data_IF_510139476465
#
_entry.id   IF_510139476465
#
_cell.length_a   1.000
_cell.length_b   1.000
_cell.length_c   1.000
_cell.angle_alpha   90.00
_cell.angle_beta   90.00
_cell.angle_gamma   90.00
#
_symmetry.space_group_name_H-M   'P 1'
#
loop_
_entity.id
_entity.type
_entity.pdbx_description
1 polymer ?
#
# COMPACT_ATOMS: atom_id res chain seq x y z
N UNK A 1 -20.24 -1.90 -11.54
CA UNK A 1 -19.51 -2.78 -12.53
C UNK A 1 -19.36 -4.07 -12.50
N UNK A 2 -19.70 -4.62 -13.47
CA UNK A 2 -19.17 -6.29 -13.69
C UNK A 2 -18.04 -6.46 -13.99
N UNK A 3 -17.16 -7.69 -13.29
CA UNK A 3 -16.10 -8.18 -13.66
C UNK A 3 -15.36 -7.53 -15.05
N UNK A 4 -15.73 -8.40 -16.08
CA UNK A 4 -15.55 -8.68 -17.09
C UNK A 4 -15.54 -6.67 -17.65
N UNK A 5 -16.62 -5.84 -17.92
CA UNK A 5 -16.25 -4.24 -17.47
C UNK A 5 -15.48 -3.93 -17.24
N UNK A 6 -14.97 -4.14 -15.92
CA UNK A 6 -14.00 -3.26 -15.20
C UNK A 6 -12.68 -4.12 -15.80
N UNK A 7 -12.66 -5.06 -16.12
CA UNK A 7 -11.15 -4.86 -17.15
C UNK A 7 -11.03 -4.48 -18.72
N UNK A 8 -12.32 -4.60 -18.72
CA UNK A 8 -12.02 -3.71 -20.06
C UNK A 8 -11.93 -2.28 -19.82
N UNK A 9 -12.50 -1.40 -18.89
CA UNK A 9 -12.52 -0.02 -18.96
C UNK A 9 -11.08 0.24 -18.31
N UNK A 10 -10.47 -0.61 -17.25
CA UNK A 10 -9.16 -0.55 -16.97
C UNK A 10 -8.03 -0.89 -18.25
N UNK A 11 -8.29 -1.74 -19.16
CA UNK A 11 -7.73 -2.21 -20.42
C UNK A 11 -7.79 -0.41 -21.42
N UNK A 12 -9.18 0.06 -21.39
CA UNK A 12 -9.01 1.49 -22.13
C UNK A 12 -8.29 3.00 -21.45
N UNK A 13 -8.47 2.75 -20.24
CA UNK A 13 -7.52 3.82 -19.74
C UNK A 13 -6.62 3.82 -20.17
N UNK A 14 -5.93 2.45 -19.50
CA UNK A 14 -4.41 2.24 -19.32
C UNK A 14 -3.92 3.26 -21.04
N UNK A 15 -4.72 2.13 -22.01
CA UNK A 15 -4.08 2.91 -23.36
C UNK A 15 -4.40 4.34 -23.64
N UNK A 16 -5.27 5.15 -23.13
CA UNK A 16 -5.85 6.28 -22.65
C UNK A 16 -4.85 7.48 -22.33
N UNK A 17 -3.93 6.33 -21.29
CA UNK A 17 -3.02 7.16 -20.07
C UNK A 17 -3.81 7.80 -19.25
N UNK A 18 -4.94 7.28 -18.96
CA UNK A 18 -5.78 7.78 -18.00
C UNK A 18 -5.10 7.61 -16.48
N UNK A 19 -4.64 8.86 -15.34
CA UNK A 19 -3.94 8.79 -14.63
C UNK A 19 -4.44 7.45 -13.39
N UNK A 20 -3.90 6.53 -12.57
CA UNK A 20 -3.81 6.46 -11.79
C UNK A 20 -4.55 6.88 -10.08
N UNK A 21 -4.41 8.06 -10.29
CA UNK A 21 -5.48 9.11 -9.43
C UNK A 21 -7.29 9.34 -9.95
N UNK A 22 -7.24 9.44 -11.04
CA UNK A 22 -8.23 9.49 -11.60
C UNK A 22 -9.24 8.02 -11.85
N UNK A 23 -8.59 7.28 -12.21
CA UNK A 23 -9.25 5.77 -12.33
C UNK A 23 -9.70 5.47 -10.70
N UNK A 24 -8.92 5.82 -10.03
CA UNK A 24 -8.94 5.48 -8.49
C UNK A 24 -10.72 6.21 -7.92
N UNK A 25 -10.94 7.62 -8.47
CA UNK A 25 -12.35 7.91 -8.68
C UNK A 25 -13.09 7.46 -9.14
N UNK A 26 -12.52 6.58 -10.83
CA UNK A 26 -14.34 6.10 -11.57
C UNK A 26 -14.14 4.76 -11.00
N UNK A 27 -12.99 4.17 -10.50
CA UNK A 27 -13.52 2.85 -9.31
C UNK A 27 -14.18 3.09 -8.01
N UNK A 28 -14.69 4.12 -7.79
CA UNK A 28 -15.39 4.89 -6.86
C UNK A 28 -14.60 4.45 -5.17
N UNK A 29 -13.34 4.37 -5.24
CA UNK A 29 -12.50 3.24 -4.01
C UNK A 29 -12.28 4.96 -3.02
N UNK A 30 -12.69 5.90 -3.46
CA UNK A 30 -12.69 7.14 -2.14
C UNK A 30 -13.56 6.39 -1.12
N UNK A 31 -14.61 5.10 -1.44
CA UNK A 31 -15.56 5.12 -0.23
C UNK A 31 -14.54 3.83 0.45
N UNK A 32 -13.53 3.82 0.60
CA UNK A 32 -12.69 2.23 0.82
C UNK A 32 -13.43 2.20 2.30
N UNK A 33 -13.22 3.05 3.19
CA UNK A 33 -13.52 2.45 4.58
C UNK A 33 -15.13 2.05 5.08
N UNK A 34 -15.85 3.08 3.92
CA UNK A 34 -17.02 2.73 4.04
C UNK A 34 -18.09 1.48 3.50
N UNK A 35 -17.51 0.74 2.41
CA UNK A 35 -17.22 -0.51 2.20
C UNK A 35 -17.29 -1.59 2.77
N UNK A 36 -16.92 -1.84 4.23
CA UNK A 36 -17.05 -2.78 4.64
C UNK A 36 -16.71 -4.29 4.63
N UNK A 37 -15.33 -3.58 3.09
CA UNK A 37 -15.00 -4.99 2.86
C UNK A 37 -13.38 -5.12 3.15
N UNK A 38 -12.44 -5.60 3.79
CA UNK A 38 -11.18 -5.95 3.89
C UNK A 38 -10.66 -5.44 2.72
N UNK A 39 -9.83 -4.52 2.71
CA UNK A 39 -8.44 -4.07 1.93
C UNK A 39 -8.45 -5.25 0.71
N UNK A 40 -7.64 -6.36 1.20
CA UNK A 40 -7.40 -7.62 0.77
C UNK A 40 -8.26 -8.72 0.19
N UNK A 41 -9.33 -8.18 0.79
CA UNK A 41 -10.30 -8.93 0.05
C UNK A 41 -11.29 -8.09 -0.65
N UNK A 42 -11.16 -6.77 -1.34
CA UNK A 42 -11.19 -5.88 -2.10
C UNK A 42 -11.18 -6.13 -3.72
N UNK A 43 -11.77 -6.84 -4.31
CA UNK A 43 -10.80 -7.13 -6.02
C UNK A 43 -10.63 -5.68 -6.45
N UNK A 44 -12.05 -4.57 -6.80
CA UNK A 44 -11.44 -3.75 -7.24
C UNK A 44 -10.08 -2.81 -6.43
N UNK A 45 -10.26 -2.76 -5.48
CA UNK A 45 -8.69 -2.26 -5.34
C UNK A 45 -7.34 -3.04 -5.39
N UNK A 46 -7.25 -4.11 -5.79
CA UNK A 46 -6.39 -5.23 -6.49
C UNK A 46 -6.20 -4.91 -8.20
N UNK A 47 -7.41 -4.70 -8.38
CA UNK A 47 -7.64 -4.20 -9.94
C UNK A 47 -6.28 -3.04 -9.67
N UNK A 48 -6.67 -1.88 -9.27
CA UNK A 48 -6.66 -0.46 -9.21
C UNK A 48 -5.20 -0.46 -8.81
N UNK A 49 -4.62 -1.70 -8.19
CA UNK A 49 -3.17 -1.71 -7.81
C UNK A 49 -2.36 -2.56 -8.89
N UNK A 50 -2.63 -3.12 -10.05
CA UNK A 50 -2.39 -4.05 -11.10
C UNK A 50 -2.13 -2.62 -11.81
N UNK A 51 -3.71 -2.14 -12.26
CA UNK A 51 -3.40 -0.61 -13.73
C UNK A 51 -2.45 0.03 -12.97
N UNK A 52 -2.27 0.57 -11.39
CA UNK A 52 -1.09 1.18 -11.29
C UNK A 52 0.33 0.50 -11.59
N UNK A 53 0.58 -0.44 -11.25
CA UNK A 53 1.68 -0.87 -11.55
C UNK A 53 2.09 -0.95 -12.94
N UNK A 54 0.88 -1.35 -14.02
CA UNK A 54 0.87 -0.96 -15.47
C UNK A 54 1.05 0.34 -16.18
N UNK A 55 0.63 0.92 -15.56
CA UNK A 55 0.88 2.72 -15.86
C UNK A 55 1.92 3.07 -15.43
N UNK A 56 2.63 2.96 -14.40
CA UNK A 56 4.42 2.98 -14.31
C UNK A 56 5.22 2.29 -14.66
N UNK A 57 5.03 1.10 -15.57
CA UNK A 57 5.87 0.32 -16.31
C UNK A 57 5.80 0.79 -17.91
N UNK A 58 4.46 1.38 -18.39
CA UNK A 58 4.93 1.92 -19.54
C UNK A 58 4.85 3.68 -19.70
N UNK A 59 5.42 3.97 -18.84
CA UNK A 59 6.25 5.43 -18.32
C UNK A 59 7.27 5.69 -17.67
N UNK A 60 8.13 4.72 -17.55
CA UNK A 60 9.02 4.62 -16.80
C UNK A 60 10.31 5.96 -16.60
N UNK A 61 10.47 6.99 -16.87
CA UNK A 61 10.81 8.14 -16.98
C UNK A 61 9.98 9.17 -16.51
N UNK A 62 8.73 8.60 -16.32
CA UNK A 62 7.51 9.62 -16.05
C UNK A 62 7.04 9.68 -14.41
N UNK A 63 7.42 10.74 -13.91
CA UNK A 63 7.96 10.98 -12.62
C UNK A 63 6.05 11.26 -11.64
N UNK A 64 5.20 11.07 -12.48
CA UNK A 64 3.79 11.82 -12.88
C UNK A 64 2.98 10.91 -11.32
N UNK A 65 3.70 9.77 -11.00
CA UNK A 65 2.74 8.88 -9.93
C UNK A 65 3.39 7.59 -9.26
N UNK A 66 4.22 7.84 -8.48
CA UNK A 66 5.13 7.01 -7.57
C UNK A 66 4.58 6.42 -6.45
N UNK A 67 5.21 5.16 -5.51
CA UNK A 67 4.74 4.98 -4.64
C UNK A 67 4.23 5.35 -3.67
N UNK A 68 4.65 6.49 -3.07
CA UNK A 68 4.53 7.37 -1.99
C UNK A 68 2.82 8.09 -2.53
N UNK A 69 2.60 8.22 -3.44
CA UNK A 69 1.45 8.71 -4.45
C UNK A 69 0.28 7.76 -3.35
N UNK A 70 0.67 6.36 -3.76
CA UNK A 70 -0.51 5.43 -3.85
C UNK A 70 -0.52 5.12 -1.81
N UNK A 71 0.56 4.94 -1.52
CA UNK A 71 0.49 5.25 0.10
C UNK A 71 -0.30 6.39 0.31
N UNK A 72 -0.03 7.69 -0.13
CA UNK A 72 -0.95 8.62 0.05
C UNK A 72 -2.49 8.22 0.53
N UNK A 73 -2.60 7.95 -0.67
CA UNK A 73 -4.14 8.06 -1.19
C UNK A 73 -4.74 6.92 -0.35
N UNK A 74 -3.93 5.77 0.55
CA UNK A 74 -4.44 4.66 0.90
C UNK A 74 -4.46 5.13 2.21
N UNK A 75 -3.72 6.29 3.21
CA UNK A 75 -3.36 6.36 4.27
C UNK A 75 -4.37 7.87 4.93
N UNK A 76 -4.75 8.45 3.81
CA UNK A 76 -5.87 9.80 3.94
C UNK A 76 -7.38 8.71 3.72
N UNK A 77 -7.52 7.63 3.81
CA UNK A 77 -8.72 7.09 3.98
C UNK A 77 -8.72 5.91 4.21
N UNK A 78 -7.88 5.15 4.97
CA UNK A 78 -7.99 4.22 6.00
C UNK A 78 -6.93 4.00 6.76
N UNK A 79 -7.10 3.61 7.92
CA UNK A 79 -6.47 3.75 9.33
C UNK A 79 -4.95 2.94 8.84
N UNK A 80 -4.17 4.02 9.33
CA UNK A 80 -2.89 3.53 8.82
C UNK A 80 -2.32 1.76 9.44
N UNK A 81 -2.93 1.45 10.85
CA UNK A 81 -2.71 -0.11 10.78
C UNK A 81 -3.32 -0.75 9.57
N UNK A 82 -4.38 -0.51 9.11
CA UNK A 82 -4.79 -1.81 8.17
C UNK A 82 -4.07 -1.51 6.79
N UNK A 83 -3.89 -0.36 6.30
CA UNK A 83 -3.02 -0.03 5.18
C UNK A 83 -1.53 -0.60 5.35
N UNK A 84 -0.78 -0.63 6.51
CA UNK A 84 0.18 -1.36 6.42
C UNK A 84 0.12 -3.11 6.83
N UNK A 85 -1.31 -3.39 7.56
CA UNK A 85 -0.99 -4.97 6.91
C UNK A 85 -2.05 -5.46 5.57
N UNK A 86 -2.76 -4.57 5.20
CA UNK A 86 -2.83 -4.52 3.42
C UNK A 86 -2.11 -4.69 2.59
N UNK A 87 -0.87 -3.96 3.28
CA UNK A 87 0.77 -3.75 2.04
C UNK A 87 1.33 -4.71 2.09
N UNK A 88 1.46 -5.14 3.40
CA UNK A 88 1.89 -6.58 4.09
C UNK A 88 1.69 -8.36 2.87
N UNK A 89 0.31 -8.08 3.12
CA UNK A 89 -0.71 -9.15 2.25
C UNK A 89 -0.11 -9.22 1.12
N UNK A 90 -0.11 -8.00 0.46
CA UNK A 90 0.28 -8.11 -1.32
C UNK A 90 1.43 -8.62 -1.52
N UNK A 91 2.34 -8.72 -0.67
CA UNK A 91 3.43 -9.92 -0.64
C UNK A 91 3.49 -11.67 -0.91
N UNK A 92 2.04 -11.67 -0.67
CA UNK A 92 1.92 -13.02 -1.13
C UNK A 92 0.90 -12.72 -2.11
N UNK A 93 0.78 -12.28 -3.13
CA UNK A 93 0.00 -12.04 -4.41
C UNK A 93 1.07 -11.68 -5.23
N UNK A 94 1.34 -13.31 -6.19
CA UNK A 94 2.43 -13.36 -6.93
C UNK A 94 2.46 -12.18 -7.66
N UNK A 95 1.64 -11.53 -8.45
CA UNK A 95 1.69 -10.11 -9.35
C UNK A 95 1.73 -8.82 -8.79
N UNK A 96 1.78 -8.81 -7.36
CA UNK A 96 1.65 -7.51 -6.56
C UNK A 96 2.60 -7.86 -5.76
N UNK A 97 3.56 -8.77 -5.34
CA UNK A 97 4.58 -9.10 -4.73
C UNK A 97 5.67 -7.67 -4.73
N UNK A 98 6.00 -7.55 -5.85
CA UNK A 98 7.41 -5.88 -5.98
C UNK A 98 6.75 -4.86 -5.57
N UNK A 99 5.25 -4.93 -5.97
CA UNK A 99 4.65 -3.54 -5.15
C UNK A 99 4.01 -3.48 -3.95
N UNK A 100 4.08 -4.79 -3.39
CA UNK A 100 4.18 -4.40 -1.86
C UNK A 100 5.28 -4.22 -1.27
N UNK A 101 6.57 -4.80 -2.08
CA UNK A 101 7.38 -5.03 -0.79
C UNK A 101 8.11 -2.92 -1.29
N UNK A 102 7.61 -2.33 -2.50
CA UNK A 102 8.08 -1.15 -2.83
C UNK A 102 7.15 -0.19 -2.27
N UNK A 103 6.00 -0.43 -1.30
CA UNK A 103 4.93 0.30 -1.03
C UNK A 103 5.39 0.03 0.67
N UNK A 104 5.81 -1.14 0.96
CA UNK A 104 6.55 -1.43 3.04
C UNK A 104 7.98 -0.74 2.62
N UNK A 105 8.81 -0.25 1.68
CA UNK A 105 9.82 0.16 1.61
C UNK A 105 9.40 1.99 2.27
N UNK A 106 7.76 2.21 1.20
CA UNK A 106 7.83 3.40 0.98
C UNK A 106 7.02 4.23 2.74
N UNK A 107 6.11 3.39 3.28
CA UNK A 107 5.89 3.34 4.61
C UNK A 107 6.62 3.21 5.35
N UNK A 108 7.97 2.76 5.22
CA UNK A 108 8.64 2.18 6.70
C UNK A 108 9.47 3.74 6.88
N UNK A 109 9.92 4.03 5.53
CA UNK A 109 10.28 5.32 5.40
C UNK A 109 9.59 6.75 6.05
N UNK A 110 8.14 6.24 5.39
CA UNK A 110 7.35 7.35 5.73
C UNK A 110 7.30 7.79 7.74
N UNK A 111 7.09 6.48 8.24
CA UNK A 111 7.26 6.45 9.67
C UNK A 111 8.64 7.08 10.36
N UNK A 112 9.95 6.39 9.42
CA UNK A 112 11.00 6.97 10.02
C UNK A 112 11.34 8.33 9.54
N UNK A 113 11.13 9.24 8.50
CA UNK A 113 10.88 10.11 8.38
C UNK A 113 10.44 11.24 9.32
N UNK A 114 9.43 10.97 9.95
CA UNK A 114 8.29 11.34 10.65
C UNK A 114 8.58 11.43 12.36
N UNK A 115 9.65 10.34 12.32
CA UNK A 115 10.69 10.66 13.87
C UNK A 115 9.58 9.53 14.80
N UNK A 116 8.62 8.06 13.64
CA UNK A 116 8.06 7.45 15.10
C UNK A 116 8.93 6.63 15.40
N UNK A 117 8.95 6.36 16.33
CA UNK A 117 9.84 5.50 17.31
C UNK A 117 9.34 4.11 16.97
N UNK A 118 10.35 2.50 17.44
CA UNK A 118 9.56 1.23 17.33
C UNK A 118 8.10 0.93 18.44
N UNK A 119 8.58 1.95 19.75
CA UNK A 119 7.43 1.66 20.91
C UNK A 119 5.77 2.80 20.47
N UNK A 120 6.70 3.84 19.23
CA UNK A 120 4.84 4.30 18.83
C UNK A 120 4.09 3.19 17.75
N UNK A 121 5.60 2.35 16.60
CA UNK A 121 4.63 1.72 15.72
C UNK A 121 4.12 0.52 16.38
N UNK A 122 4.77 -0.06 17.46
CA UNK A 122 4.08 -1.27 17.88
C UNK A 122 2.72 -0.93 18.68
N UNK A 123 2.39 0.09 19.21
CA UNK A 123 1.31 1.16 19.63
C UNK A 123 0.35 0.88 18.72
N UNK A 124 1.01 1.88 17.63
CA UNK A 124 0.03 2.43 16.25
C UNK A 124 -0.44 0.53 15.86
N UNK A 125 -0.03 -0.54 15.72
CA UNK A 125 -0.37 -1.33 14.98
C UNK A 125 -1.47 -2.51 16.45
N UNK A 126 -1.33 -1.95 17.59
CA UNK A 126 -1.81 -2.41 17.91
C UNK A 126 -1.69 -4.06 18.55
N UNK A 127 -0.16 -4.31 18.54
CA UNK A 127 0.56 -5.60 19.14
C UNK A 127 0.69 -5.67 20.11
N UNK A 128 -0.19 -7.51 20.63
CA UNK A 128 -0.36 -7.54 21.92
C UNK A 128 0.57 -8.83 22.43
N UNK A 129 1.14 -9.23 23.57
CA UNK A 129 2.33 -9.92 23.90
C UNK A 129 1.66 -11.35 23.13
N UNK A 130 0.47 -11.56 22.87
CA UNK A 130 -0.18 -13.07 22.38
C UNK A 130 0.11 -13.13 20.39
N UNK A 131 0.43 -11.87 19.94
CA UNK A 131 0.52 -11.49 18.60
C UNK A 131 2.05 -11.67 18.18
N UNK A 132 3.30 -11.98 19.12
CA UNK A 132 4.75 -11.81 18.65
C UNK A 132 5.14 -13.11 18.03
N UNK A 133 4.25 -14.06 17.39
CA UNK A 133 4.69 -15.28 16.66
C UNK A 133 3.69 -14.99 15.19
N UNK A 134 3.57 -14.98 14.45
CA UNK A 134 3.12 -15.28 12.81
C UNK A 134 2.01 -13.98 12.52
N UNK A 135 1.78 -13.35 13.71
CA UNK A 135 1.09 -11.83 13.04
C UNK A 135 1.50 -10.79 11.80
N UNK A 136 0.47 -10.76 10.70
CA UNK A 136 1.29 -10.34 9.48
C UNK A 136 1.39 -8.47 10.58
N UNK A 137 0.45 -7.40 11.13
CA UNK A 137 1.46 -6.90 12.12
C UNK A 137 1.69 -6.74 13.08
N UNK A 138 2.82 -8.01 13.36
CA UNK A 138 4.20 -8.38 14.18
C UNK A 138 5.18 -8.35 12.87
N UNK A 139 5.08 -8.80 11.44
CA UNK A 139 6.00 -8.86 10.67
C UNK A 139 5.89 -7.62 9.81
N UNK A 140 5.15 -6.46 9.80
CA UNK A 140 5.29 -5.11 9.97
C UNK A 140 6.50 -4.34 11.08
N UNK A 141 5.85 -4.54 12.25
CA UNK A 141 6.71 -4.27 13.52
C UNK A 141 8.56 -4.74 13.16
N UNK A 142 8.55 -5.81 13.08
CA UNK A 142 10.14 -6.47 12.57
C UNK A 142 10.82 -5.81 11.54
N UNK A 143 9.51 -5.67 10.25
CA UNK A 143 10.65 -4.90 9.33
C UNK A 143 10.99 -3.49 9.76
N UNK A 144 10.90 -2.35 10.37
CA UNK A 144 9.94 -1.28 10.39
C UNK A 144 11.23 -1.54 11.46
N UNK A 145 11.38 -2.23 12.68
CA UNK A 145 12.62 -2.39 13.54
C UNK A 145 13.84 -2.10 12.77
N UNK A 146 13.83 -3.04 11.66
CA UNK A 146 15.18 -3.61 10.69
C UNK A 146 15.67 -1.87 10.16
N UNK A 147 14.70 -1.11 10.08
CA UNK A 147 15.37 0.31 9.25
C UNK A 147 15.22 1.35 9.98
N UNK A 148 14.35 1.23 10.84
CA UNK A 148 14.76 2.41 12.13
C UNK A 148 16.17 1.94 12.82
N UNK A 149 16.88 0.95 13.10
CA UNK A 149 18.16 0.71 13.64
C UNK A 149 19.55 1.04 12.50
N UNK A 150 18.96 0.81 11.31
CA UNK A 150 19.80 0.39 10.25
C UNK A 150 19.72 2.31 10.11
N UNK A 151 18.64 3.21 9.80
CA UNK A 151 19.33 4.69 9.58
C UNK A 151 19.50 5.36 10.80
N UNK A 152 19.68 5.06 12.34
CA UNK A 152 19.99 5.66 13.63
C UNK A 152 21.30 5.58 13.84
N UNK A 153 21.95 4.11 13.13
CA UNK A 153 23.83 3.86 13.18
C UNK A 153 24.22 4.88 12.29
N UNK A 154 23.54 5.06 11.35
CA UNK A 154 24.61 6.01 10.41
C UNK A 154 24.66 7.70 11.21
N UNK A 155 23.62 8.10 11.81
CA UNK A 155 23.71 9.32 12.20
C UNK A 155 24.28 9.94 13.62
N UNK A 156 24.95 8.93 14.79
CA UNK A 156 25.85 8.48 15.59
C UNK A 156 27.40 8.38 15.40
#
# INVERSE_FOLDING_TARGET
MNPSAQKLALRLWLEAGTSPKDVFKLLNLKQLITSGVKLDDNPTLLEWLRYTAAYKARRPSDHLFQDGEIYLMLVKRVPEADVATFIQSLKGVSDLKTLGETLQKTQYYAWWRTGLEPKNVEKLLGITDSMKTFDPKYSVYLGYVQVWLGNTRIVL
#
